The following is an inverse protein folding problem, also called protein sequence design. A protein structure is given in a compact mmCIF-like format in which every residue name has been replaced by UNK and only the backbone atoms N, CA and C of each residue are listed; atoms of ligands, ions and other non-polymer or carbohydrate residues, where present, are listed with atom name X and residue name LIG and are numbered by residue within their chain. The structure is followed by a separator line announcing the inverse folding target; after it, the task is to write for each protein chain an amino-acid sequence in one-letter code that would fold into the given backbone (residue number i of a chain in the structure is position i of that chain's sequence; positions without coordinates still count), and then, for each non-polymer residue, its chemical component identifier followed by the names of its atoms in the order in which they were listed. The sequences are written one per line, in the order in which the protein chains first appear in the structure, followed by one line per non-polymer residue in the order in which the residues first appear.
data_IF_455957672209
#
_entry.id   IF_455957672209
#
_cell.length_a   1.000
_cell.length_b   1.000
_cell.length_c   1.000
_cell.angle_alpha   90.00
_cell.angle_beta   90.00
_cell.angle_gamma   90.00
#
_symmetry.space_group_name_H-M   'P 1'
#
loop_
_entity.id
_entity.type
_entity.pdbx_description
1 polymer ?
#
# COMPACT_ATOMS: atom_id res chain seq x y z
N UNK A 1 37.38 -40.74 -6.96
CA UNK A 1 36.94 -42.02 -6.97
C UNK A 1 35.21 -42.14 -7.27
N UNK A 2 34.65 -41.86 -8.70
CA UNK A 2 33.62 -43.00 -8.93
C UNK A 2 32.11 -42.88 -8.32
N UNK A 3 31.72 -42.32 -8.90
CA UNK A 3 30.60 -42.74 -9.56
C UNK A 3 29.18 -43.35 -9.04
N UNK A 4 28.21 -43.17 -9.23
CA UNK A 4 27.02 -43.49 -10.17
C UNK A 4 25.72 -42.76 -9.94
N UNK A 5 24.40 -42.34 -10.70
CA UNK A 5 23.83 -42.92 -11.62
C UNK A 5 22.40 -43.52 -11.15
N UNK A 6 21.39 -43.28 -11.54
CA UNK A 6 21.26 -43.55 -12.38
C UNK A 6 18.97 -43.25 -12.16
N UNK A 7 18.74 -42.50 -13.41
CA UNK A 7 17.20 -42.67 -13.81
C UNK A 7 15.83 -43.78 -13.20
N UNK A 8 15.29 -43.49 -13.55
CA UNK A 8 14.26 -43.86 -14.40
C UNK A 8 12.34 -43.58 -14.23
N UNK A 9 11.79 -42.72 -14.78
CA UNK A 9 11.28 -43.11 -15.86
C UNK A 9 9.46 -43.33 -15.22
N UNK A 10 8.47 -42.50 -15.99
CA UNK A 10 7.43 -42.50 -16.69
C UNK A 10 6.53 -43.10 -16.31
N UNK A 11 5.20 -43.33 -16.55
CA UNK A 11 4.15 -43.89 -17.24
C UNK A 11 2.86 -42.56 -16.97
N UNK A 12 2.28 -41.82 -18.25
CA UNK A 12 1.86 -42.37 -19.07
C UNK A 12 0.26 -42.66 -18.76
N UNK A 13 -0.66 -42.39 -18.59
CA UNK A 13 -2.03 -42.22 -18.46
C UNK A 13 -3.16 -41.69 -19.13
N UNK A 14 -3.41 -41.32 -20.60
CA UNK A 14 -4.54 -41.02 -21.13
C UNK A 14 -5.77 -41.45 -20.49
N UNK A 15 -6.84 -40.74 -20.52
CA UNK A 15 -8.06 -41.35 -20.84
C UNK A 15 -9.09 -39.98 -20.92
N UNK A 16 -9.52 -39.87 -22.47
CA UNK A 16 -10.03 -38.84 -23.40
C UNK A 16 -11.69 -39.95 -23.28
N UNK A 17 -12.29 -38.84 -22.74
CA UNK A 17 -14.06 -39.05 -23.30
C UNK A 17 -14.80 -37.91 -23.73
N UNK A 18 -14.86 -38.10 -25.26
CA UNK A 18 -15.91 -37.28 -25.47
C UNK A 18 -17.34 -37.92 -25.52
N UNK A 19 -17.91 -36.74 -25.13
CA UNK A 19 -19.34 -37.53 -25.55
C UNK A 19 -20.20 -36.16 -26.36
N UNK A 20 -20.28 -35.79 -27.58
CA UNK A 20 -21.50 -35.03 -28.11
C UNK A 20 -22.74 -35.43 -27.72
N UNK A 21 -23.64 -34.66 -28.02
CA UNK A 21 -24.85 -34.34 -28.27
C UNK A 21 -25.50 -33.04 -28.99
N UNK A 22 -25.75 -33.14 -30.21
CA UNK A 22 -25.94 -32.09 -30.74
C UNK A 22 -27.93 -32.81 -30.78
N UNK A 23 -29.18 -31.93 -31.13
CA UNK A 23 -30.55 -32.10 -30.97
C UNK A 23 -31.26 -31.01 -30.56
N UNK A 24 -31.54 -30.26 -31.95
CA UNK A 24 -32.33 -29.39 -31.86
C UNK A 24 -34.00 -29.10 -32.36
N UNK A 25 -34.74 -28.38 -32.13
CA UNK A 25 -36.15 -28.67 -32.14
C UNK A 25 -37.16 -27.82 -31.91
N UNK A 26 -37.72 -26.92 -32.23
CA UNK A 26 -38.68 -25.75 -32.05
C UNK A 26 -40.06 -26.23 -31.71
N UNK A 27 -40.66 -25.06 -31.24
CA UNK A 27 -42.20 -25.48 -31.03
C UNK A 27 -43.16 -26.12 -29.94
N UNK A 28 -44.02 -24.65 -29.59
CA UNK A 28 -45.41 -24.18 -28.98
C UNK A 28 -45.88 -24.95 -27.90
N UNK A 29 -46.48 -24.92 -27.04
CA UNK A 29 -47.49 -24.95 -26.99
C UNK A 29 -47.98 -25.03 -25.08
N UNK A 30 -49.09 -23.89 -24.91
CA UNK A 30 -49.63 -23.02 -23.99
C UNK A 30 -49.63 -24.16 -22.91
N UNK A 31 -50.02 -23.67 -21.36
CA UNK A 31 -50.68 -23.97 -19.97
C UNK A 31 -49.78 -24.42 -19.15
N UNK A 32 -49.85 -24.09 -18.12
CA UNK A 32 -50.23 -23.61 -16.63
C UNK A 32 -49.79 -25.03 -15.52
N UNK A 33 -48.75 -24.12 -14.68
CA UNK A 33 -49.03 -24.57 -13.34
C UNK A 33 -47.31 -23.93 -12.18
N UNK A 34 -48.02 -23.43 -11.43
CA UNK A 34 -47.28 -22.62 -10.26
C UNK A 34 -46.58 -24.02 -9.80
N UNK A 35 -44.77 -23.29 -10.01
CA UNK A 35 -44.02 -23.95 -8.80
C UNK A 35 -43.31 -22.66 -8.15
N UNK A 36 -43.09 -22.48 -6.92
CA UNK A 36 -42.31 -21.43 -6.53
C UNK A 36 -41.10 -22.02 -6.36
N UNK A 37 -40.28 -21.19 -7.01
CA UNK A 37 -38.72 -21.35 -7.03
C UNK A 37 -38.29 -19.59 -6.47
N UNK A 38 -38.29 -20.27 -4.98
CA UNK A 38 -37.45 -18.77 -3.96
C UNK A 38 -36.39 -18.39 -4.93
N UNK A 39 -36.42 -17.33 -5.60
CA UNK A 39 -35.32 -16.40 -6.32
C UNK A 39 -35.05 -15.45 -4.92
N UNK A 40 -33.71 -15.54 -4.48
CA UNK A 40 -33.36 -15.03 -3.28
C UNK A 40 -32.85 -13.33 -3.87
N UNK A 41 -34.01 -12.52 -4.29
CA UNK A 41 -33.83 -11.11 -4.50
C UNK A 41 -32.88 -10.61 -3.71
N UNK A 42 -31.57 -10.58 -3.83
CA UNK A 42 -30.79 -9.59 -2.84
C UNK A 42 -31.57 -7.78 -3.53
N UNK A 43 -31.75 -7.78 -2.41
CA UNK A 43 -32.42 -5.96 -2.84
C UNK A 43 -31.48 -5.15 -2.42
N UNK A 44 -30.64 -5.07 -3.76
CA UNK A 44 -29.29 -3.80 -3.82
C UNK A 44 -30.04 -2.40 -3.52
N UNK A 45 -29.87 -2.02 -2.25
CA UNK A 45 -30.73 -0.79 -2.14
C UNK A 45 -29.94 0.79 -2.56
N UNK A 46 -31.15 1.29 -3.23
CA UNK A 46 -30.83 2.46 -3.74
C UNK A 46 -28.98 2.73 -3.52
N UNK A 47 -28.04 2.83 -4.55
CA UNK A 47 -26.67 2.71 -4.20
C UNK A 47 -27.01 4.49 -4.05
N UNK A 48 -26.61 5.56 -2.82
CA UNK A 48 -26.79 6.52 -1.99
C UNK A 48 -26.22 7.25 -3.71
N UNK A 49 -26.62 8.32 -4.49
CA UNK A 49 -25.87 8.82 -5.49
C UNK A 49 -25.20 9.81 -4.97
N UNK A 50 -23.93 9.84 -4.92
CA UNK A 50 -23.13 11.01 -4.33
C UNK A 50 -23.25 11.91 -5.05
N UNK A 51 -23.33 13.25 -4.26
CA UNK A 51 -23.07 14.49 -4.83
C UNK A 51 -22.01 14.83 -5.53
N UNK A 52 -21.47 15.24 -6.48
CA UNK A 52 -20.75 15.77 -7.40
C UNK A 52 -19.72 16.07 -6.41
N UNK A 53 -19.05 15.17 -6.64
CA UNK A 53 -17.28 15.89 -5.84
C UNK A 53 -17.16 15.08 -4.69
N UNK A 54 -18.15 14.22 -3.97
CA UNK A 54 -18.00 12.84 -2.96
C UNK A 54 -17.74 11.49 -3.50
N UNK A 55 -16.92 11.04 -2.51
CA UNK A 55 -17.00 9.37 -2.57
C UNK A 55 -17.21 8.79 -1.39
N UNK A 56 -17.96 7.66 -1.26
CA UNK A 56 -18.48 6.78 0.01
C UNK A 56 -17.74 5.51 -0.05
N UNK A 57 -16.68 5.18 0.46
CA UNK A 57 -15.94 3.70 0.60
C UNK A 57 -16.11 3.09 1.30
N UNK A 58 -16.54 1.78 1.18
CA UNK A 58 -16.88 1.10 2.56
C UNK A 58 -15.51 0.12 2.74
N UNK A 59 -15.44 -0.15 3.86
CA UNK A 59 -13.87 -0.96 4.44
C UNK A 59 -14.66 -1.89 5.13
N UNK A 60 -14.07 -3.19 5.30
CA UNK A 60 -14.70 -3.93 5.77
C UNK A 60 -14.16 -4.42 7.24
N UNK A 61 -13.62 -3.98 8.02
CA UNK A 61 -12.89 -3.61 8.89
C UNK A 61 -12.84 -2.35 9.46
N UNK A 62 -13.06 -2.17 10.93
CA UNK A 62 -12.88 -0.85 11.88
C UNK A 62 -10.93 -0.52 11.62
N UNK A 63 -10.74 0.39 11.67
CA UNK A 63 -9.76 1.86 11.83
C UNK A 63 -8.93 1.30 12.88
N UNK A 64 -7.92 0.62 12.86
CA UNK A 64 -6.83 1.08 14.17
C UNK A 64 -7.05 2.03 14.87
N UNK A 65 -6.74 2.04 16.43
CA UNK A 65 -7.09 3.24 17.61
C UNK A 65 -6.04 4.57 16.92
N UNK A 66 -4.66 3.90 16.34
CA UNK A 66 -4.11 4.96 15.99
C UNK A 66 -4.13 4.74 14.57
N UNK A 67 -4.27 6.26 14.06
CA UNK A 67 -3.89 6.65 12.62
C UNK A 67 -2.55 7.28 12.22
N UNK A 68 -1.69 7.00 12.89
CA UNK A 68 -0.19 7.36 12.55
C UNK A 68 0.33 6.07 11.68
N UNK A 69 0.91 6.05 10.42
CA UNK A 69 1.24 5.38 9.28
C UNK A 69 2.59 4.72 10.05
N UNK A 70 3.12 4.95 10.69
CA UNK A 70 3.87 3.83 11.57
C UNK A 70 4.22 2.93 12.96
N UNK A 71 2.40 3.34 13.31
CA UNK A 71 2.11 2.52 14.30
C UNK A 71 1.14 1.29 13.54
N UNK A 72 -0.01 2.03 12.68
CA UNK A 72 -1.00 0.98 11.99
C UNK A 72 -0.70 -0.24 11.37
N UNK A 73 -1.18 -1.38 11.65
CA UNK A 73 -1.02 -2.60 11.52
C UNK A 73 -2.38 -3.50 10.51
N UNK A 74 -3.22 -2.94 10.58
CA UNK A 74 -4.56 -3.01 9.79
C UNK A 74 -4.28 -2.80 8.85
N UNK A 75 -4.96 -4.00 7.61
CA UNK A 75 -5.04 -3.48 6.17
C UNK A 75 -6.02 -2.90 5.73
N UNK A 76 -6.62 -2.58 6.48
CA UNK A 76 -7.93 -1.50 6.19
C UNK A 76 -7.58 -0.30 6.81
N UNK A 77 -7.10 0.10 7.72
CA UNK A 77 -6.38 1.47 8.23
C UNK A 77 -5.06 2.20 6.95
N UNK A 78 -4.64 1.02 6.70
CA UNK A 78 -3.74 1.06 5.54
C UNK A 78 -3.91 1.78 4.22
N UNK A 79 -4.81 1.09 3.94
CA UNK A 79 -5.50 1.49 2.81
C UNK A 79 -6.08 2.80 2.27
N UNK A 80 -6.57 3.39 3.86
CA UNK A 80 -7.43 4.61 4.06
C UNK A 80 -6.13 5.61 3.99
N UNK A 81 -5.20 5.32 4.86
CA UNK A 81 -4.01 5.79 5.27
C UNK A 81 -2.98 6.34 3.79
N UNK A 82 -3.31 5.45 3.36
CA UNK A 82 -2.29 5.23 1.89
C UNK A 82 -2.69 6.95 1.34
N UNK A 83 -3.98 7.05 1.53
CA UNK A 83 -4.89 8.14 0.32
C UNK A 83 -4.13 9.52 1.24
N UNK A 84 -3.72 9.65 1.99
CA UNK A 84 -3.57 10.79 2.76
C UNK A 84 -1.85 10.95 3.71
N UNK A 85 -1.00 9.35 3.02
CA UNK A 85 0.04 9.56 3.47
C UNK A 85 1.02 9.74 2.20
N UNK A 86 2.43 9.99 2.34
CA UNK A 86 2.69 9.59 1.11
C UNK A 86 4.36 9.20 1.62
N UNK A 87 5.27 8.91 1.02
CA UNK A 87 6.58 8.63 1.20
C UNK A 87 7.63 9.29 0.51
N UNK A 88 8.60 9.11 0.17
CA UNK A 88 9.70 9.38 -0.99
C UNK A 88 9.42 9.39 -2.51
N UNK A 89 8.98 7.85 -2.44
CA UNK A 89 8.51 6.95 -3.44
C UNK A 89 6.98 6.81 -3.06
N UNK A 90 6.08 5.89 -4.12
CA UNK A 90 4.82 5.70 -3.75
C UNK A 90 4.70 4.70 -5.14
N UNK A 91 3.75 3.66 -4.82
CA UNK A 91 3.81 2.63 -5.68
C UNK A 91 2.43 3.11 -6.69
N UNK A 92 2.74 2.75 -7.92
CA UNK A 92 1.32 2.94 -9.06
C UNK A 92 0.36 1.69 -8.92
N UNK A 93 -0.55 1.51 -9.75
CA UNK A 93 -1.61 0.13 -9.96
C UNK A 93 -0.78 -0.66 -10.24
N UNK A 94 -0.03 -0.60 -10.92
CA UNK A 94 1.52 -1.70 -11.74
C UNK A 94 2.26 -2.45 -10.34
N UNK A 95 2.74 -1.78 -9.82
CA UNK A 95 3.54 -1.77 -8.74
C UNK A 95 4.80 -1.22 -8.87
N UNK A 96 4.67 -0.37 -10.03
CA UNK A 96 6.18 0.38 -10.39
C UNK A 96 6.09 1.33 -9.17
N UNK A 97 7.47 1.82 -8.60
CA UNK A 97 7.31 3.31 -7.90
C UNK A 97 7.87 4.52 -8.72
N UNK A 98 7.41 5.11 -8.33
CA UNK A 98 7.25 7.03 -8.38
C UNK A 98 7.88 7.60 -7.40
N UNK A 99 8.53 9.03 -8.06
CA UNK A 99 8.65 9.91 -7.07
C UNK A 99 7.39 10.69 -6.91
N UNK A 100 7.37 10.98 -5.70
CA UNK A 100 6.00 11.46 -4.55
C UNK A 100 6.94 12.74 -4.24
N UNK A 101 7.13 12.57 -2.77
CA UNK A 101 7.37 13.88 -1.95
C UNK A 101 8.59 14.19 -3.06
N UNK A 102 9.27 13.00 -3.21
CA UNK A 102 10.68 13.44 -3.83
C UNK A 102 10.44 13.75 -5.26
N UNK A 103 11.00 14.99 -6.00
CA UNK A 103 11.17 14.60 -7.43
C UNK A 103 12.04 13.80 -8.29
N UNK A 104 12.78 13.73 -7.78
CA UNK A 104 13.48 12.31 -8.32
C UNK A 104 14.90 11.98 -7.31
N UNK A 105 15.42 10.85 -8.06
CA UNK A 105 16.11 10.05 -7.02
C UNK A 105 17.54 9.59 -8.03
N UNK A 106 18.29 9.03 -7.41
CA UNK A 106 19.72 7.97 -8.20
C UNK A 106 19.88 7.32 -6.86
N UNK A 107 20.61 6.11 -7.57
CA UNK A 107 21.40 5.10 -6.94
C UNK A 107 22.72 5.31 -7.64
N UNK A 108 23.86 5.07 -6.83
CA UNK A 108 24.75 4.60 -7.35
C UNK A 108 25.43 3.20 -7.50
N UNK A 109 26.00 3.27 -8.63
CA UNK A 109 26.34 1.88 -9.13
C UNK A 109 26.73 0.83 -8.35
N UNK A 110 27.24 1.25 -7.19
CA UNK A 110 27.42 -0.26 -5.96
C UNK A 110 25.92 -0.64 -5.08
N UNK A 111 25.15 -0.17 -5.54
CA UNK A 111 23.79 0.15 -4.66
C UNK A 111 23.91 0.64 -3.11
N UNK A 112 24.95 1.53 -2.34
CA UNK A 112 25.22 1.75 -1.32
C UNK A 112 24.61 3.50 -1.12
N UNK A 113 24.71 3.95 -2.11
CA UNK A 113 24.29 5.54 -1.93
C UNK A 113 22.87 5.83 -2.96
N UNK A 114 22.09 5.83 -1.98
CA UNK A 114 20.72 6.52 -2.75
C UNK A 114 20.26 8.31 -2.38
N UNK A 115 20.16 8.82 -2.87
CA UNK A 115 20.24 9.95 -3.31
C UNK A 115 18.77 10.42 -3.75
N UNK A 116 18.07 11.36 -2.64
CA UNK A 116 16.78 12.08 -3.01
C UNK A 116 16.40 13.42 -3.14
N UNK A 117 16.44 13.80 -4.47
CA UNK A 117 16.08 15.32 -4.22
C UNK A 117 14.57 15.89 -4.40
N UNK A 118 14.10 16.25 -2.94
CA UNK A 118 13.04 16.51 -2.52
C UNK A 118 12.41 17.62 -3.89
N UNK A 119 10.63 17.58 -3.99
CA UNK A 119 9.98 18.31 -4.63
C UNK A 119 9.90 19.61 -4.51
N UNK A 120 9.93 20.87 -4.68
CA UNK A 120 9.64 22.20 -4.08
C UNK A 120 8.48 22.38 -3.87
N UNK A 121 8.08 23.28 -2.77
CA UNK A 121 6.28 23.38 -2.63
C UNK A 121 5.69 22.67 -1.49
N UNK A 122 6.52 21.21 -1.80
CA UNK A 122 5.62 20.22 -1.26
C UNK A 122 5.14 20.36 0.13
N UNK A 123 4.20 20.27 0.65
CA UNK A 123 3.23 20.88 2.14
C UNK A 123 2.79 19.62 2.42
N UNK A 124 2.73 19.42 3.96
CA UNK A 124 1.62 18.81 4.51
C UNK A 124 0.32 19.52 4.79
N UNK A 125 -0.37 18.68 5.02
CA UNK A 125 -2.22 19.18 5.07
C UNK A 125 -2.11 20.30 6.10
N UNK A 126 -1.18 20.82 7.24
CA UNK A 126 -1.42 21.45 8.08
C UNK A 126 -0.55 22.97 7.92
N UNK A 127 -0.28 22.88 6.15
CA UNK A 127 0.21 24.02 5.72
C UNK A 127 1.70 23.80 6.06
N UNK A 128 2.74 23.13 6.52
CA UNK A 128 4.24 23.50 7.11
C UNK A 128 4.61 22.59 5.65
N UNK A 129 6.01 23.51 5.14
CA UNK A 129 6.67 22.55 4.40
C UNK A 129 7.13 22.05 4.55
N UNK A 130 7.38 20.55 3.91
CA UNK A 130 7.87 19.47 3.97
C UNK A 130 9.83 19.48 3.87
N UNK A 131 10.68 19.44 4.76
CA UNK A 131 11.78 19.47 4.43
C UNK A 131 12.48 18.48 4.78
N UNK A 132 13.80 18.35 4.32
CA UNK A 132 15.06 16.76 4.59
C UNK A 132 14.91 16.77 5.97
N UNK A 133 15.10 17.43 7.22
CA UNK A 133 14.92 17.24 8.02
C UNK A 133 13.75 15.76 8.79
N UNK A 134 12.32 16.42 8.21
CA UNK A 134 10.99 15.88 8.35
C UNK A 134 11.63 14.67 7.53
N UNK A 135 11.69 14.31 6.62
CA UNK A 135 12.27 12.64 5.68
C UNK A 135 13.10 11.85 6.71
N UNK A 136 14.41 12.87 6.71
CA UNK A 136 15.46 12.13 7.53
C UNK A 136 14.71 11.19 9.09
N UNK A 137 14.11 12.27 9.82
CA UNK A 137 13.42 12.14 11.04
C UNK A 137 12.04 10.83 10.68
N UNK A 138 11.62 10.81 9.77
CA UNK A 138 10.80 9.41 9.71
C UNK A 138 11.07 8.67 9.21
N UNK A 139 12.15 8.35 8.66
CA UNK A 139 12.78 6.95 8.53
C UNK A 139 13.67 6.36 9.67
N UNK A 140 14.26 7.46 10.32
CA UNK A 140 15.14 7.11 11.37
C UNK A 140 14.38 6.87 12.67
N UNK A 141 13.33 6.95 12.74
CA UNK A 141 12.20 6.77 13.56
C UNK A 141 11.58 5.24 13.79
N UNK A 142 11.45 5.01 11.98
CA UNK A 142 11.45 3.93 11.81
C UNK A 142 12.35 2.43 11.97
N UNK A 143 13.71 2.94 12.24
CA UNK A 143 14.78 2.11 12.28
C UNK A 143 15.36 2.86 13.51
N UNK A 144 15.24 3.21 13.74
CA UNK A 144 15.66 3.10 15.95
C UNK A 144 14.47 1.97 16.64
N UNK A 145 16.14 1.60 17.06
CA UNK A 145 15.43 -0.11 17.75
C UNK A 145 15.58 0.53 19.27
N UNK A 146 15.48 1.55 20.01
CA UNK A 146 15.23 2.35 20.80
C UNK A 146 13.87 2.89 20.56
N UNK A 147 13.06 3.20 19.19
CA UNK A 147 11.81 3.66 19.76
C UNK A 147 10.83 3.25 20.27
N UNK A 148 9.55 3.87 20.35
CA UNK A 148 8.50 3.38 21.04
C UNK A 148 7.87 1.74 20.37
N UNK A 149 7.56 0.83 21.37
CA UNK A 149 7.70 -0.37 21.18
C UNK A 149 5.97 -0.65 20.15
N UNK A 150 5.26 0.50 20.07
CA UNK A 150 4.32 0.77 18.97
C UNK A 150 4.69 1.31 17.77
N UNK A 151 6.21 1.47 17.11
CA UNK A 151 6.30 1.80 16.45
C UNK A 151 7.13 1.10 15.50
N UNK A 152 6.24 0.47 14.23
CA UNK A 152 6.81 -0.46 13.07
C UNK A 152 8.29 -0.41 13.22
N UNK A 153 8.94 -1.72 12.94
CA UNK A 153 10.68 -1.09 12.77
C UNK A 153 10.86 -1.61 11.25
N UNK A 154 11.50 -0.81 10.76
CA UNK A 154 11.84 -1.04 9.44
C UNK A 154 13.22 -1.80 9.04
N UNK A 155 13.46 -3.05 9.54
CA UNK A 155 14.62 -3.73 9.46
C UNK A 155 15.78 -2.73 8.27
N UNK A 156 15.54 -2.27 7.36
CA UNK A 156 16.19 -1.78 6.04
C UNK A 156 16.81 -0.42 6.34
N UNK A 157 16.37 -0.05 7.60
CA UNK A 157 16.59 1.80 7.95
C UNK A 157 17.84 1.85 9.07
N UNK A 158 17.81 0.83 9.56
CA UNK A 158 18.91 -0.10 10.69
C UNK A 158 20.17 0.38 10.62
N UNK A 159 20.76 0.69 10.70
CA UNK A 159 22.45 1.31 10.49
C UNK A 159 22.95 1.99 9.04
N UNK A 160 21.20 2.28 8.74
CA UNK A 160 21.33 3.49 7.13
C UNK A 160 22.08 4.74 8.29
N UNK A 161 22.83 5.57 7.28
CA UNK A 161 23.56 6.77 7.70
C UNK A 161 22.36 7.69 6.56
N UNK A 162 21.83 8.61 7.46
CA UNK A 162 20.83 9.41 6.45
C UNK A 162 21.80 10.99 7.12
N UNK A 163 21.84 11.41 5.97
CA UNK A 163 21.94 13.16 5.85
C UNK A 163 21.60 13.59 4.81
N UNK A 164 21.33 14.94 4.67
CA UNK A 164 21.03 16.13 4.00
C UNK A 164 21.96 16.94 3.26
N UNK A 165 22.27 16.77 1.87
CA UNK A 165 22.78 18.01 0.81
C UNK A 165 22.39 19.00 0.18
N UNK A 166 22.94 19.93 0.68
CA UNK A 166 22.39 20.97 0.01
C UNK A 166 21.00 21.55 0.72
N UNK A 167 20.52 22.14 0.14
CA UNK A 167 18.47 22.35 0.89
C UNK A 167 17.48 21.84 0.61
N UNK A 168 17.97 20.56 -0.27
CA UNK A 168 16.54 20.12 -0.75
C UNK A 168 16.73 18.34 -1.35
N UNK A 169 18.24 18.23 -0.41
CA UNK A 169 18.69 16.74 -0.96
C UNK A 169 18.90 15.95 0.27
N UNK A 170 18.34 14.78 0.45
CA UNK A 170 18.39 13.65 1.40
C UNK A 170 19.25 12.40 0.70
N UNK A 171 20.16 11.56 1.32
CA UNK A 171 21.30 10.53 1.01
C UNK A 171 21.11 9.70 2.36
N UNK A 172 21.17 8.50 1.80
CA UNK A 172 20.96 7.19 2.76
C UNK A 172 22.42 6.36 1.80
N UNK A 173 22.93 6.09 3.06
CA UNK A 173 24.53 5.52 2.87
C UNK A 173 24.07 4.22 3.66
N UNK A 174 23.75 3.22 2.77
CA UNK A 174 24.05 2.14 3.11
C UNK A 174 24.97 1.55 3.51
N UNK A 175 25.03 0.50 4.30
CA UNK A 175 26.79 -0.75 4.64
C UNK A 175 26.89 -1.30 3.71
N UNK A 176 25.98 -2.17 3.59
CA UNK A 176 25.90 -3.36 2.09
C UNK A 176 24.45 -2.69 1.42
N UNK A 177 25.18 -3.19 0.29
CA UNK A 177 23.90 -3.34 -1.09
C UNK A 177 22.63 -3.65 -0.87
N UNK A 178 21.37 -3.28 -1.53
CA UNK A 178 20.30 -3.53 -0.95
C UNK A 178 19.43 -3.27 -2.59
N UNK A 179 19.19 -4.03 -3.32
CA UNK A 179 18.26 -3.91 -4.33
C UNK A 179 16.51 -3.01 -4.09
N UNK A 180 16.37 -3.85 -2.85
CA UNK A 180 14.81 -3.29 -2.54
C UNK A 180 14.80 -2.06 -1.90
N UNK A 181 15.83 -1.50 -1.35
CA UNK A 181 16.13 -0.70 -0.61
C UNK A 181 15.14 0.75 -1.26
N UNK A 182 14.80 1.09 -2.46
CA UNK A 182 13.89 2.16 -2.99
C UNK A 182 12.16 1.86 -2.44
N UNK A 183 11.89 0.35 -2.02
CA UNK A 183 10.93 -0.47 -1.73
C UNK A 183 9.96 0.36 -0.51
N UNK A 184 11.46 0.26 0.52
CA UNK A 184 10.98 0.79 1.85
C UNK A 184 10.87 2.53 1.93
N UNK A 185 11.39 2.75 0.89
CA UNK A 185 10.93 4.12 1.08
C UNK A 185 9.65 4.97 0.92
N UNK A 186 8.42 3.81 0.47
CA UNK A 186 7.28 3.62 0.53
C UNK A 186 6.99 4.14 1.75
N UNK A 187 7.33 4.26 3.23
CA UNK A 187 6.88 4.71 4.73
C UNK A 187 7.05 6.14 4.01
N UNK A 188 6.03 6.77 4.77
CA UNK A 188 5.24 7.95 5.17
C UNK A 188 6.26 8.83 5.30
N UNK A 189 6.14 10.01 5.33
CA UNK A 189 6.90 11.19 5.35
C UNK A 189 5.86 11.85 6.15
N UNK A 190 6.15 12.00 7.63
CA UNK A 190 5.50 12.45 8.76
C UNK A 190 6.43 14.15 9.22
N UNK A 191 5.36 15.17 9.66
CA UNK A 191 6.08 16.54 10.33
C UNK A 191 6.91 16.23 11.34
N UNK A 192 8.16 16.46 11.62
CA UNK A 192 9.01 15.47 12.72
C UNK A 192 8.40 16.67 14.26
N UNK A 193 7.92 17.60 14.22
CA UNK A 193 7.42 18.61 15.76
C UNK A 193 5.53 18.15 15.64
N UNK A 194 5.40 17.06 15.01
CA UNK A 194 3.39 17.05 15.18
C UNK A 194 3.43 15.77 16.02
N UNK A 195 2.75 15.89 16.94
CA UNK A 195 2.78 14.87 17.75
C UNK A 195 0.94 14.47 17.92
N UNK A 196 -0.04 14.64 17.48
CA UNK A 196 -1.12 14.07 17.16
C UNK A 196 -1.50 13.05 15.85
N UNK A 197 -0.71 12.79 15.85
CA UNK A 197 -0.51 11.66 14.56
C UNK A 197 -1.74 10.74 14.37
N UNK A 198 -2.08 10.27 15.75
CA UNK A 198 -2.47 8.50 16.35
C UNK A 198 -4.35 9.55 16.16
N UNK A 199 -4.70 10.33 16.26
CA UNK A 199 -5.70 11.20 16.19
C UNK A 199 -6.23 12.16 15.19
N UNK A 200 -5.43 12.76 14.51
CA UNK A 200 -5.47 14.25 13.62
C UNK A 200 -4.31 13.87 12.49
N UNK A 201 -4.22 12.95 11.85
CA UNK A 201 -3.63 12.59 10.75
C UNK A 201 -2.83 13.65 9.51
N UNK A 202 -1.43 14.25 9.64
CA UNK A 202 -1.19 15.29 9.04
C UNK A 202 -0.12 14.22 7.96
N UNK A 203 -0.54 14.31 6.90
CA UNK A 203 0.56 14.08 6.06
C UNK A 203 0.52 15.10 4.51
N UNK A 204 1.18 14.23 3.49
CA UNK A 204 1.15 14.91 2.37
C UNK A 204 0.25 14.21 1.17
N UNK A 205 -0.14 13.68 1.15
CA UNK A 205 -1.11 12.57 0.19
C UNK A 205 -2.74 14.16 -0.42
N UNK A 206 -2.98 12.75 -1.37
CA UNK A 206 -4.30 13.73 -1.83
C UNK A 206 -5.47 14.22 -0.92
N UNK A 207 -5.41 13.33 0.19
CA UNK A 207 -6.94 13.16 0.82
C UNK A 207 -6.25 13.93 2.04
N UNK A 208 -6.77 14.60 2.71
CA UNK A 208 -6.87 15.19 4.00
C UNK A 208 -7.55 14.42 5.14
N UNK A 209 -7.00 14.09 6.26
CA UNK A 209 -8.14 13.72 7.72
C UNK A 209 -8.82 14.97 7.78
N UNK A 210 -10.23 14.72 8.07
CA UNK A 210 -11.33 15.75 8.88
C UNK A 210 -11.23 15.45 10.29
N UNK A 211 -12.17 14.10 10.09
CA UNK A 211 -12.73 13.48 11.43
C UNK A 211 -13.18 12.37 11.04
N UNK A 212 -12.93 11.52 12.31
CA UNK A 212 -13.55 10.18 12.48
C UNK A 212 -14.60 9.87 14.08
N UNK A 213 -15.72 9.45 13.66
CA UNK A 213 -16.47 8.67 14.59
C UNK A 213 -16.27 7.29 14.65
N UNK A 214 -15.80 7.19 16.20
CA UNK A 214 -15.82 5.25 15.93
C UNK A 214 -17.20 4.94 16.57
N UNK A 215 -17.65 3.48 15.53
CA UNK A 215 -18.37 2.52 15.89
C UNK A 215 -18.71 2.31 17.66
N UNK A 216 -19.47 2.82 18.14
CA UNK A 216 -19.54 1.94 19.86
C UNK A 216 -20.00 0.88 19.52
N UNK A 217 -19.59 0.14 19.72
CA UNK A 217 -19.48 -1.55 19.58
C UNK A 217 -20.47 -2.23 20.75
#
# INVERSE_FOLDING_TARGET
MKKRILTLLAAVCLLSAVLSGCGGGSQNGTTGTTDQSTANTQTEGPAARAAAGELNVGIAQDLDSSLDPHKTVKAGTREVMFNVFEGLLKPDASGNLNPAVAESYTVSEDHLLYTFKLRTGVKFHNGQEVTPEDVIWSYQRCGDANAPADIIQVAAFANVEMYQEGDDTVCFQLQEPNNEFASYLTTAVLPKDYTEQDTAPVGTGPFRFVSRTAQDS
#
